data_IF_400251823289
#
_entry.id   IF_400251823289
#
_cell.length_a   1.000
_cell.length_b   1.000
_cell.length_c   1.000
_cell.angle_alpha   90.00
_cell.angle_beta   90.00
_cell.angle_gamma   90.00
#
_symmetry.space_group_name_H-M   'P 1'
#
loop_
_entity.id
_entity.type
_entity.pdbx_description
1 polymer ?
#
# COMPACT_ATOMS: atom_id res chain seq x y z
N UNK A 1 18.67 53.66 -13.09
CA UNK A 1 17.41 53.19 -12.55
C UNK A 1 17.46 51.73 -12.92
N UNK A 2 18.48 50.96 -11.78
CA UNK A 2 19.07 50.02 -11.79
C UNK A 2 17.40 48.86 -11.63
N UNK A 3 17.49 47.64 -12.05
CA UNK A 3 16.37 46.61 -12.30
C UNK A 3 17.18 45.32 -11.40
N UNK A 4 17.39 45.47 -10.26
CA UNK A 4 17.63 43.99 -9.64
C UNK A 4 16.72 43.11 -9.51
N UNK A 5 16.89 42.48 -10.67
CA UNK A 5 16.54 40.90 -10.57
C UNK A 5 16.91 40.28 -9.49
N UNK A 6 15.59 39.93 -9.25
CA UNK A 6 15.41 39.07 -7.43
C UNK A 6 15.21 37.64 -8.16
N UNK A 7 16.87 37.24 -7.89
CA UNK A 7 17.35 35.73 -7.73
C UNK A 7 16.91 34.88 -6.64
N UNK A 8 15.58 34.09 -7.08
CA UNK A 8 14.95 33.09 -6.14
C UNK A 8 15.96 32.26 -5.95
N UNK A 9 16.40 32.70 -4.40
CA UNK A 9 17.69 30.98 -3.85
C UNK A 9 16.44 29.69 -3.78
N UNK A 10 17.02 29.03 -4.57
CA UNK A 10 16.33 27.55 -5.21
C UNK A 10 17.47 26.67 -4.18
N UNK A 11 17.10 26.87 -3.06
CA UNK A 11 17.50 25.99 -2.39
C UNK A 11 18.00 24.51 -2.77
N UNK A 12 18.89 23.59 -3.09
CA UNK A 12 19.22 22.85 -3.63
C UNK A 12 18.65 21.89 -2.56
N UNK A 13 17.28 20.91 -3.19
CA UNK A 13 16.91 19.72 -2.84
C UNK A 13 17.48 18.71 -2.46
N UNK A 14 18.27 18.72 -1.11
CA UNK A 14 19.23 17.34 -0.43
C UNK A 14 18.20 16.25 -0.67
N UNK A 15 18.53 15.24 -1.49
CA UNK A 15 17.70 13.68 -1.61
C UNK A 15 17.36 13.15 -0.15
N UNK A 16 16.18 13.09 0.12
CA UNK A 16 15.75 12.76 1.20
C UNK A 16 14.98 13.91 2.17
N UNK A 17 15.31 14.62 1.81
CA UNK A 17 14.07 16.56 2.67
C UNK A 17 13.01 15.79 2.26
N UNK A 18 11.89 15.34 1.88
CA UNK A 18 10.76 14.83 1.70
C UNK A 18 10.25 13.71 2.80
N UNK A 19 11.20 12.85 3.50
CA UNK A 19 10.76 11.84 4.27
C UNK A 19 10.53 12.40 6.05
N UNK A 20 9.43 12.10 6.66
CA UNK A 20 9.39 13.27 7.86
C UNK A 20 10.36 12.30 9.13
N UNK A 21 11.28 11.17 8.93
CA UNK A 21 11.88 10.90 9.69
C UNK A 21 13.81 10.77 9.54
N UNK A 22 13.93 11.54 8.11
CA UNK A 22 15.55 11.78 7.72
C UNK A 22 16.34 12.62 8.56
N UNK A 23 17.22 11.82 9.18
CA UNK A 23 18.45 13.25 9.97
C UNK A 23 19.38 13.26 9.54
N UNK A 24 19.56 12.74 7.81
CA UNK A 24 20.67 12.86 7.31
C UNK A 24 21.88 11.43 7.28
N UNK A 25 21.04 10.66 8.31
CA UNK A 25 22.63 9.67 8.77
C UNK A 25 21.53 8.45 7.75
N UNK A 26 22.40 7.59 7.33
CA UNK A 26 22.63 5.97 6.34
C UNK A 26 22.13 5.06 7.61
N UNK A 27 21.36 4.85 8.68
CA UNK A 27 20.90 4.27 9.07
C UNK A 27 19.77 3.01 8.19
N UNK A 28 19.82 1.69 8.19
CA UNK A 28 18.70 1.00 7.52
C UNK A 28 17.87 0.35 8.19
N UNK A 29 17.63 1.08 9.48
CA UNK A 29 16.66 0.04 10.89
C UNK A 29 15.48 0.79 11.16
N UNK A 30 14.29 1.61 10.56
CA UNK A 30 13.24 2.07 11.32
C UNK A 30 12.06 1.60 10.40
N UNK A 31 12.07 0.47 9.38
CA UNK A 31 10.85 0.57 8.59
C UNK A 31 9.86 -1.04 9.00
N UNK A 32 10.98 -1.67 9.25
CA UNK A 32 10.32 -3.25 9.55
C UNK A 32 9.35 -2.78 10.68
N UNK A 33 7.72 -3.64 10.32
CA UNK A 33 6.93 -3.34 11.29
C UNK A 33 6.11 -5.15 11.35
N UNK A 34 5.58 -5.27 12.45
CA UNK A 34 4.71 -6.49 12.56
C UNK A 34 3.28 -5.88 11.87
N UNK A 35 2.92 -6.96 11.03
CA UNK A 35 1.63 -7.49 10.14
C UNK A 35 0.47 -6.80 11.49
N UNK A 36 0.92 -7.21 13.09
CA UNK A 36 -0.35 -6.63 13.34
C UNK A 36 -0.06 -5.06 14.13
N UNK A 37 0.98 -4.12 13.44
CA UNK A 37 0.63 -2.76 13.62
C UNK A 37 -0.55 -2.08 13.03
N UNK A 38 -0.86 -2.57 11.61
CA UNK A 38 -2.23 -1.65 10.83
C UNK A 38 -3.35 -2.38 11.65
N UNK A 39 -3.05 -3.79 11.82
CA UNK A 39 -4.60 -4.25 12.27
C UNK A 39 -5.37 -3.99 13.25
N UNK A 40 -4.04 -3.82 14.36
CA UNK A 40 -4.57 -2.98 15.48
C UNK A 40 -5.12 -1.23 15.42
N UNK A 41 -4.16 -0.56 14.93
CA UNK A 41 -4.87 1.12 14.20
C UNK A 41 -6.25 0.93 13.92
N UNK A 42 -5.99 -0.11 12.79
CA UNK A 42 -7.01 -0.17 11.91
C UNK A 42 -8.80 -0.20 12.73
N UNK A 43 -8.58 -1.00 13.49
CA UNK A 43 -9.66 -1.30 14.99
C UNK A 43 -9.99 -0.38 15.89
N UNK A 44 -8.58 0.60 16.48
CA UNK A 44 -8.85 1.71 16.83
C UNK A 44 -9.18 3.05 16.43
N UNK A 45 -8.67 3.16 15.05
CA UNK A 45 -9.08 4.68 14.09
C UNK A 45 -10.81 4.73 13.97
N UNK A 46 -10.93 2.92 13.60
CA UNK A 46 -12.46 2.92 13.50
C UNK A 46 -13.11 2.99 14.68
N UNK A 47 -12.90 2.54 15.68
CA UNK A 47 -13.82 2.62 17.44
C UNK A 47 -13.89 3.86 17.54
N UNK A 48 -12.16 5.00 17.55
CA UNK A 48 -12.12 6.60 17.49
C UNK A 48 -13.05 7.02 16.63
N UNK A 49 -14.07 6.49 15.54
CA UNK A 49 -14.39 7.33 14.40
C UNK A 49 -15.94 7.25 14.85
N UNK A 50 -16.47 5.93 14.76
CA UNK A 50 -17.78 5.30 15.60
C UNK A 50 -17.95 6.28 17.07
N UNK A 51 -17.00 6.28 17.76
CA UNK A 51 -16.76 7.30 19.52
C UNK A 51 -17.41 8.65 18.88
N UNK A 52 -16.52 9.28 17.90
CA UNK A 52 -16.86 10.83 17.55
C UNK A 52 -17.90 11.15 16.62
N UNK A 53 -18.63 10.39 16.03
CA UNK A 53 -19.67 10.13 15.20
C UNK A 53 -20.58 10.02 16.33
N UNK A 54 -20.79 9.10 16.89
CA UNK A 54 -21.87 9.22 18.69
C UNK A 54 -21.68 10.04 19.16
N UNK A 55 -21.11 10.45 19.50
CA UNK A 55 -20.73 12.05 20.44
C UNK A 55 -21.12 13.20 20.22
N UNK A 56 -20.90 13.10 18.60
CA UNK A 56 -21.84 14.31 17.45
C UNK A 56 -23.12 14.33 17.70
N UNK A 57 -23.60 13.26 17.47
CA UNK A 57 -24.86 12.78 17.37
C UNK A 57 -25.63 13.08 18.59
N UNK A 58 -24.83 12.15 20.24
CA UNK A 58 -25.81 12.56 21.28
C UNK A 58 -25.45 14.05 21.52
N UNK A 59 -24.68 15.07 20.69
CA UNK A 59 -24.46 16.37 21.22
C UNK A 59 -25.47 17.54 20.33
N UNK A 60 -26.18 17.05 19.37
CA UNK A 60 -27.00 17.46 18.86
C UNK A 60 -28.35 17.03 18.96
N UNK A 61 -28.93 15.80 19.13
CA UNK A 61 -30.02 15.38 20.38
C UNK A 61 -30.78 16.24 20.78
N UNK A 62 -30.41 16.95 21.61
CA UNK A 62 -31.51 18.17 22.42
C UNK A 62 -32.24 19.15 21.38
N UNK A 63 -31.27 19.38 20.36
CA UNK A 63 -32.04 20.32 18.84
C UNK A 63 -32.89 19.55 18.42
N UNK A 64 -32.41 18.22 18.10
CA UNK A 64 -32.72 17.20 16.83
C UNK A 64 -34.61 16.83 17.43
N UNK A 65 -34.23 17.10 18.95
CA UNK A 65 -35.92 16.70 19.71
C UNK A 65 -36.79 17.96 19.69
N UNK A 66 -36.53 18.96 19.27
CA UNK A 66 -37.49 19.83 19.22
C UNK A 66 -38.09 19.77 17.65
N UNK A 67 -37.43 19.43 16.67
CA UNK A 67 -38.75 18.78 15.70
C UNK A 67 -39.38 17.87 15.40
N UNK A 68 -39.20 16.67 16.24
CA UNK A 68 -39.99 15.46 16.70
C UNK A 68 -39.35 14.65 17.38
N UNK A 69 -40.09 13.66 18.22
CA UNK A 69 -39.56 12.41 18.87
C UNK A 69 -39.05 11.53 17.84
N UNK A 70 -39.67 10.99 16.36
CA UNK A 70 -39.24 10.41 15.80
C UNK A 70 -37.73 10.22 15.16
N UNK A 71 -37.46 12.01 14.79
CA UNK A 71 -36.01 12.07 14.21
C UNK A 71 -34.80 11.64 14.90
N UNK A 72 -34.57 11.92 16.50
CA UNK A 72 -33.72 11.39 17.06
C UNK A 72 -33.86 9.90 16.52
N UNK A 73 -34.87 9.34 16.75
CA UNK A 73 -34.79 7.67 16.67
C UNK A 73 -34.16 6.96 15.47
N UNK A 74 -34.34 7.91 14.61
CA UNK A 74 -33.87 7.81 13.28
C UNK A 74 -32.78 7.85 12.62
N UNK A 75 -32.06 8.87 13.42
CA UNK A 75 -30.82 9.02 13.14
C UNK A 75 -29.92 7.97 13.94
N UNK A 76 -30.34 7.46 15.47
CA UNK A 76 -29.91 6.74 16.09
C UNK A 76 -29.73 5.08 15.55
N UNK A 77 -30.80 5.00 15.27
CA UNK A 77 -31.39 3.03 14.62
C UNK A 77 -29.99 3.73 13.33
N UNK A 78 -30.42 4.18 12.62
CA UNK A 78 -29.36 4.49 11.24
C UNK A 78 -27.75 4.06 11.56
N UNK A 79 -27.15 4.95 12.57
CA UNK A 79 -25.76 5.32 12.97
C UNK A 79 -25.84 3.55 13.90
N UNK A 80 -26.42 3.29 14.82
CA UNK A 80 -26.55 1.68 14.87
C UNK A 80 -26.10 0.85 13.69
N UNK A 81 -26.93 0.82 12.68
CA UNK A 81 -26.47 0.08 11.79
C UNK A 81 -25.23 0.34 11.13
N UNK A 82 -25.19 1.45 10.76
CA UNK A 82 -23.99 1.62 10.17
C UNK A 82 -22.85 1.50 11.06
N UNK A 83 -22.66 2.00 12.21
CA UNK A 83 -21.24 1.46 13.22
C UNK A 83 -21.49 -0.29 12.94
N UNK A 84 -22.55 -0.83 13.26
CA UNK A 84 -22.61 -2.69 12.87
C UNK A 84 -21.64 -2.88 12.00
N UNK A 85 -22.39 -2.64 10.87
CA UNK A 85 -21.54 -3.05 10.00
C UNK A 85 -19.88 -2.34 9.58
N UNK A 86 -19.51 -1.47 9.37
CA UNK A 86 -18.04 -1.21 9.87
C UNK A 86 -17.33 -2.11 10.89
N UNK A 87 -18.14 -2.31 11.98
CA UNK A 87 -17.61 -3.02 13.24
C UNK A 87 -17.41 -4.61 13.00
N UNK A 88 -18.52 -5.38 12.09
CA UNK A 88 -18.42 -6.74 11.40
C UNK A 88 -17.56 -6.71 10.17
N UNK A 89 -17.53 -5.68 9.39
CA UNK A 89 -15.90 -5.44 8.48
C UNK A 89 -14.82 -5.18 8.86
N UNK A 90 -14.46 -4.88 9.82
CA UNK A 90 -13.33 -4.15 10.67
C UNK A 90 -13.23 -6.14 11.13
N UNK A 91 -13.88 -6.36 11.75
CA UNK A 91 -13.42 -7.87 12.55
C UNK A 91 -13.12 -9.32 11.59
N UNK A 92 -14.30 -9.21 10.95
CA UNK A 92 -13.66 -9.68 9.19
C UNK A 92 -12.40 -9.75 8.67
N UNK A 93 -12.11 -8.27 8.31
CA UNK A 93 -10.91 -8.12 8.04
C UNK A 93 -9.78 -8.26 8.85
N UNK A 94 -9.60 -8.26 10.08
CA UNK A 94 -8.84 -8.47 11.53
C UNK A 94 -8.44 -10.02 11.79
N UNK A 95 -10.15 -10.84 11.31
CA UNK A 95 -9.43 -12.10 11.81
C UNK A 95 -9.29 -12.85 10.15
N UNK A 96 -9.59 -12.02 9.02
CA UNK A 96 -8.55 -13.02 7.55
C UNK A 96 -7.81 -12.76 7.69
N UNK A 97 -6.99 -11.65 7.98
CA UNK A 97 -5.42 -11.21 8.03
C UNK A 97 -4.56 -12.47 9.60
N UNK A 98 -5.85 -12.13 10.83
CA UNK A 98 -5.14 -13.27 11.54
C UNK A 98 -4.55 -14.27 11.19
N UNK A 99 -5.91 -15.30 10.42
CA UNK A 99 -6.26 -16.89 10.18
C UNK A 99 -5.13 -16.69 8.23
N UNK A 100 -4.56 -15.74 8.18
CA UNK A 100 -3.81 -16.00 6.67
C UNK A 100 -4.85 -16.84 6.04
N UNK A 101 -5.63 -16.96 5.78
CA UNK A 101 -6.74 -17.53 4.78
C UNK A 101 -7.70 -16.12 4.65
N UNK A 102 -7.94 -15.62 3.20
CA UNK A 102 -8.89 -14.63 2.82
C UNK A 102 -10.29 -15.68 2.56
N UNK A 103 -11.08 -14.91 3.56
CA UNK A 103 -12.07 -15.80 3.75
C UNK A 103 -13.24 -15.49 2.67
N UNK A 104 -13.51 -14.28 2.06
CA UNK A 104 -13.93 -14.25 0.69
C UNK A 104 -13.00 -13.55 -0.15
N UNK A 105 -13.72 -12.95 -1.60
CA UNK A 105 -12.92 -11.79 -2.28
C UNK A 105 -13.89 -10.63 -2.11
N UNK A 106 -14.46 -10.50 -0.82
CA UNK A 106 -15.62 -9.53 -0.95
C UNK A 106 -15.09 -9.03 0.33
N UNK A 107 -14.42 -9.14 0.67
CA UNK A 107 -13.74 -8.49 1.99
C UNK A 107 -12.95 -7.20 1.50
N UNK A 108 -11.92 -7.63 1.03
CA UNK A 108 -10.75 -6.96 0.11
C UNK A 108 -11.27 -6.03 -1.05
N UNK A 109 -12.70 -5.17 -1.10
CA UNK A 109 -13.41 -4.33 -1.42
C UNK A 109 -11.57 -3.14 -1.37
N UNK A 110 -11.63 -2.67 -2.76
CA UNK A 110 -10.11 -1.78 -3.05
C UNK A 110 -10.02 -0.50 -2.59
N UNK A 111 -11.41 -0.32 -3.11
CA UNK A 111 -11.74 1.26 -2.14
C UNK A 111 -12.00 1.51 -1.03
N UNK A 112 -12.62 0.45 -0.41
CA UNK A 112 -12.62 0.58 1.31
C UNK A 112 -11.37 0.36 2.05
N UNK A 113 -10.57 -0.71 1.65
CA UNK A 113 -9.11 -0.89 1.94
C UNK A 113 -8.61 0.76 1.61
N UNK A 114 -8.52 1.52 0.76
CA UNK A 114 -7.92 2.47 0.51
C UNK A 114 -8.26 3.90 1.83
N UNK A 115 -9.58 3.72 1.50
CA UNK A 115 -10.07 4.63 2.63
C UNK A 115 -9.65 3.82 4.21
N UNK A 116 -9.70 2.82 4.55
CA UNK A 116 -9.10 2.58 5.88
C UNK A 116 -7.50 2.85 5.73
N UNK A 117 -6.83 2.70 5.02
CA UNK A 117 -5.38 2.54 5.09
C UNK A 117 -4.79 4.79 5.11
N UNK A 118 -5.74 5.36 4.73
CA UNK A 118 -5.63 6.67 4.63
C UNK A 118 -6.49 7.47 5.80
N UNK A 119 -7.24 7.13 6.66
CA UNK A 119 -7.95 6.63 7.90
C UNK A 119 -6.72 6.19 9.19
N UNK A 120 -6.05 5.27 8.64
CA UNK A 120 -4.88 4.62 9.89
C UNK A 120 -3.70 5.58 9.67
N UNK A 121 -3.60 5.96 8.27
CA UNK A 121 -1.85 6.72 8.38
C UNK A 121 -2.32 8.61 8.87
N UNK A 122 -3.80 8.88 8.68
CA UNK A 122 -4.28 9.99 9.11
C UNK A 122 -4.14 9.53 10.98
N UNK A 123 -4.74 8.67 12.03
CA UNK A 123 -4.41 8.33 13.23
C UNK A 123 -3.49 8.22 13.63
N UNK A 124 -2.26 7.40 13.26
CA UNK A 124 -0.72 6.96 12.89
C UNK A 124 -0.07 8.02 12.83
N UNK A 125 0.13 9.34 12.68
CA UNK A 125 0.63 10.71 12.70
C UNK A 125 0.19 11.59 13.98
N UNK A 126 -0.66 11.01 14.46
CA UNK A 126 -1.20 11.25 15.77
C UNK A 126 -0.65 10.93 16.91
N UNK A 127 -0.35 9.92 16.59
CA UNK A 127 0.26 8.49 18.34
C UNK A 127 1.96 8.69 17.31
N UNK A 128 2.72 9.97 16.68
CA UNK A 128 3.48 9.79 16.16
C UNK A 128 4.58 8.95 15.93
N UNK A 129 3.26 7.51 14.62
CA UNK A 129 3.82 6.21 13.76
C UNK A 129 3.84 6.99 12.49
N UNK A 130 5.35 6.87 12.13
CA UNK A 130 5.52 7.15 10.56
C UNK A 130 4.81 6.37 9.56
N UNK A 131 4.29 7.11 8.77
CA UNK A 131 3.65 6.65 7.30
C UNK A 131 4.31 5.61 7.06
N UNK A 132 6.19 5.22 6.76
CA UNK A 132 6.54 4.29 6.59
C UNK A 132 6.13 3.15 6.81
N UNK A 133 6.63 3.13 8.18
CA UNK A 133 6.19 1.84 9.19
C UNK A 133 4.51 1.42 8.94
N UNK A 134 3.80 2.12 9.03
CA UNK A 134 2.28 2.16 8.92
C UNK A 134 2.29 0.93 7.38
N UNK A 135 2.95 1.82 6.21
CA UNK A 135 2.53 1.27 5.09
C UNK A 135 3.40 -0.17 5.08
N UNK A 136 4.30 -0.17 5.43
CA UNK A 136 4.98 -1.65 5.75
C UNK A 136 3.84 -3.00 6.37
N UNK A 137 3.62 -2.38 6.97
CA UNK A 137 2.61 -3.12 7.83
C UNK A 137 1.43 -3.75 7.11
N UNK A 138 1.18 -2.46 6.43
CA UNK A 138 -0.28 -3.03 5.61
C UNK A 138 0.23 -3.57 4.62
N UNK A 139 1.36 -3.58 3.90
CA UNK A 139 1.89 -4.21 2.93
C UNK A 139 1.53 -5.94 2.95
N UNK A 140 2.42 -6.35 4.39
CA UNK A 140 2.54 -7.41 4.33
C UNK A 140 0.95 -8.39 4.99
N UNK A 141 -0.04 -7.49 4.87
CA UNK A 141 -1.45 -8.04 5.10
C UNK A 141 -1.91 -7.76 3.68
N UNK A 142 -2.04 -6.76 3.28
CA UNK A 142 -2.25 -6.71 1.50
C UNK A 142 -1.53 -7.67 0.58
N UNK A 143 -0.22 -7.79 0.36
CA UNK A 143 0.55 -9.44 -0.03
C UNK A 143 0.06 -10.52 0.13
N UNK A 144 -0.15 -10.68 1.45
CA UNK A 144 -1.15 -11.83 1.37
C UNK A 144 -2.66 -12.27 1.34
N UNK A 145 -2.95 -11.23 0.86
CA UNK A 145 -4.12 -11.17 0.24
C UNK A 145 -4.50 -11.47 -1.10
N UNK A 146 -3.65 -10.14 -1.75
CA UNK A 146 -3.43 -10.35 -3.14
C UNK A 146 -2.96 -11.84 -3.55
N UNK A 147 -1.58 -12.33 -2.92
CA UNK A 147 -1.29 -13.54 -3.56
C UNK A 147 -1.70 -14.70 -3.35
N UNK A 148 -2.65 -14.88 -2.10
CA UNK A 148 -3.76 -16.18 -1.99
C UNK A 148 -4.74 -16.51 -2.52
N UNK A 149 -4.78 -14.87 -4.01
CA UNK A 149 -5.75 -15.31 -5.39
C UNK A 149 -5.10 -16.45 -6.02
N UNK A 150 -5.50 -17.18 -6.35
CA UNK A 150 -5.50 -18.31 -7.65
C UNK A 150 -5.16 -17.75 -8.71
N UNK A 151 -4.54 -16.89 -9.56
CA UNK A 151 -4.44 -16.12 -10.68
C UNK A 151 -3.38 -17.05 -11.05
N UNK A 152 -3.15 -18.25 -12.58
CA UNK A 152 -2.67 -18.56 -13.43
C UNK A 152 -2.49 -17.35 -14.57
N UNK A 153 -1.60 -16.37 -14.68
CA UNK A 153 -1.19 -15.30 -15.71
C UNK A 153 -0.59 -15.16 -16.35
N UNK A 154 -0.97 -15.10 -17.87
CA UNK A 154 -0.34 -15.52 -18.99
C UNK A 154 0.99 -14.93 -18.75
N UNK A 155 2.37 -14.76 -18.92
CA UNK A 155 3.57 -14.09 -19.24
C UNK A 155 3.31 -12.41 -19.59
N UNK A 156 2.42 -12.10 -20.35
CA UNK A 156 2.20 -10.99 -21.02
C UNK A 156 1.23 -10.26 -20.51
N UNK A 157 1.28 -10.53 -19.17
CA UNK A 157 -0.27 -10.51 -18.92
C UNK A 157 0.55 -9.95 -16.80
N UNK A 158 1.66 -9.81 -16.72
CA UNK A 158 2.11 -10.12 -16.08
C UNK A 158 2.98 -8.57 -15.38
N UNK A 159 3.18 -7.50 -15.34
CA UNK A 159 4.03 -6.62 -15.55
C UNK A 159 4.26 -6.24 -14.28
N UNK A 160 6.13 -6.23 -14.02
CA UNK A 160 6.75 -5.80 -13.10
C UNK A 160 7.43 -4.33 -12.87
N UNK A 161 7.03 -3.33 -12.48
CA UNK A 161 7.95 -1.84 -12.27
C UNK A 161 8.52 -2.21 -11.13
N UNK A 162 10.14 -1.58 -11.70
CA UNK A 162 10.90 -1.43 -10.96
C UNK A 162 11.23 0.11 -10.88
N UNK A 163 12.16 0.54 -9.71
CA UNK A 163 12.70 1.75 -9.60
C UNK A 163 14.27 1.86 -10.23
N UNK A 164 14.55 3.44 -10.59
CA UNK A 164 16.12 3.78 -11.15
C UNK A 164 16.85 3.44 -10.44
N UNK A 165 16.50 3.53 -8.98
CA UNK A 165 17.58 3.92 -7.73
C UNK A 165 18.34 2.38 -7.38
N UNK A 166 17.50 1.46 -8.02
CA UNK A 166 17.73 -0.04 -7.72
C UNK A 166 19.44 -0.62 -8.13
N UNK A 167 20.22 -0.91 -7.13
CA UNK A 167 21.59 -1.24 -7.40
C UNK A 167 21.88 -2.36 -9.26
N UNK A 168 23.05 -1.63 -9.85
CA UNK A 168 22.93 -2.70 -11.00
C UNK A 168 22.85 -3.80 -10.87
N UNK A 169 23.44 -4.38 -10.21
CA UNK A 169 23.27 -5.94 -9.83
C UNK A 169 21.76 -6.82 -9.93
N UNK A 170 21.09 -5.94 -9.04
CA UNK A 170 19.46 -6.27 -9.01
C UNK A 170 19.30 -6.11 -9.99
N UNK A 171 18.88 -5.05 -10.69
CA UNK A 171 18.68 -5.07 -12.47
C UNK A 171 18.92 -5.85 -13.34
N UNK A 172 20.15 -5.73 -13.22
CA UNK A 172 20.65 -7.20 -14.53
C UNK A 172 19.70 -8.62 -13.78
N UNK A 173 19.75 -8.80 -12.85
CA UNK A 173 18.88 -9.76 -12.47
C UNK A 173 17.81 -10.25 -12.75
N UNK A 174 16.85 -8.97 -12.33
CA UNK A 174 15.07 -9.07 -12.68
C UNK A 174 15.02 -8.77 -13.68
N UNK A 175 16.05 -8.24 -15.19
CA UNK A 175 16.02 -8.86 -16.37
C UNK A 175 16.26 -10.06 -16.74
N UNK A 176 17.50 -10.55 -16.30
CA UNK A 176 17.54 -12.17 -16.77
C UNK A 176 16.01 -12.82 -16.00
N UNK A 177 15.33 -12.42 -15.09
CA UNK A 177 14.38 -13.14 -14.63
C UNK A 177 12.94 -12.94 -15.81
N UNK A 178 13.10 -11.68 -16.34
CA UNK A 178 12.23 -11.35 -17.30
C UNK A 178 12.17 -11.95 -18.73
N UNK A 179 13.52 -12.29 -18.82
CA UNK A 179 13.53 -13.24 -20.31
C UNK A 179 13.52 -14.36 -19.82
N UNK A 180 13.54 -15.31 -18.70
CA UNK A 180 13.47 -16.91 -18.50
C UNK A 180 11.94 -16.65 -18.32
N UNK A 181 11.12 -16.01 -17.48
CA UNK A 181 10.00 -16.11 -17.50
C UNK A 181 9.02 -15.52 -18.26
N UNK A 182 9.14 -14.31 -19.42
CA UNK A 182 8.66 -14.08 -20.63
C UNK A 182 7.55 -12.68 -20.31
N UNK A 183 7.88 -11.98 -19.05
CA UNK A 183 6.85 -11.35 -18.37
C UNK A 183 7.01 -10.02 -19.10
N UNK A 184 6.37 -8.52 -18.90
CA UNK A 184 6.72 -7.46 -19.29
C UNK A 184 7.15 -7.01 -17.54
N UNK A 185 8.24 -5.65 -18.14
CA UNK A 185 9.10 -5.51 -17.02
C UNK A 185 9.33 -3.66 -17.50
N UNK A 186 9.17 -2.67 -16.62
CA UNK A 186 9.54 -1.61 -17.17
C UNK A 186 10.31 -0.56 -16.02
N UNK A 187 11.36 -0.05 -15.71
CA UNK A 187 11.68 0.67 -14.83
C UNK A 187 11.00 2.08 -14.90
N UNK A 188 11.01 2.61 -13.84
CA UNK A 188 10.33 3.87 -13.94
C UNK A 188 10.99 4.69 -13.13
N UNK A 189 10.75 6.14 -13.06
CA UNK A 189 11.34 7.53 -12.11
C UNK A 189 10.27 7.70 -11.77
N UNK A 190 9.31 7.40 -11.59
CA UNK A 190 8.00 7.88 -10.37
C UNK A 190 7.04 7.91 -11.40
N UNK A 191 6.08 8.27 -10.12
CA UNK A 191 4.67 7.38 -10.31
C UNK A 191 4.05 7.64 -11.73
N UNK A 192 3.56 8.80 -12.30
CA UNK A 192 3.53 9.18 -13.28
C UNK A 192 3.66 8.17 -14.49
N UNK A 193 5.24 7.84 -14.52
CA UNK A 193 5.50 7.22 -15.59
C UNK A 193 5.14 5.76 -15.46
N UNK A 194 4.93 5.13 -14.12
CA UNK A 194 4.55 3.82 -13.82
C UNK A 194 2.98 3.62 -13.90
N UNK A 195 2.09 4.65 -14.08
CA UNK A 195 0.64 4.67 -14.41
C UNK A 195 0.45 4.73 -15.58
N UNK A 196 1.48 5.49 -16.65
CA UNK A 196 1.17 5.49 -18.31
C UNK A 196 1.42 4.21 -18.51
N UNK A 197 2.56 3.67 -17.90
CA UNK A 197 2.81 2.08 -18.36
C UNK A 197 2.02 1.44 -18.16
N UNK A 198 1.19 0.99 -16.85
CA UNK A 198 -0.06 0.40 -16.78
C UNK A 198 -0.98 0.29 -17.82
N UNK A 199 -1.35 1.70 -18.32
CA UNK A 199 -2.67 1.96 -19.15
C UNK A 199 -1.99 1.63 -20.70
N UNK A 200 -0.31 1.18 -20.83
CA UNK A 200 -0.26 0.74 -22.38
C UNK A 200 -0.19 -0.32 -22.11
N UNK A 201 0.52 -1.40 -21.01
CA UNK A 201 0.45 -2.82 -21.15
C UNK A 201 -0.91 -3.37 -20.99
N UNK A 202 -1.66 -2.64 -20.41
CA UNK A 202 -2.96 -3.53 -19.09
C UNK A 202 -3.00 -4.61 -18.87
N UNK A 203 -1.81 -4.94 -18.05
CA UNK A 203 -1.94 -5.78 -17.07
C UNK A 203 -2.56 -6.60 -16.18
N UNK A 204 -2.41 -7.79 -15.68
CA UNK A 204 -3.70 -8.43 -14.78
C UNK A 204 -3.23 -8.55 -13.46
N UNK A 205 -1.65 -8.05 -13.54
CA UNK A 205 -1.06 -8.31 -12.46
C UNK A 205 -0.03 -7.17 -12.45
N UNK A 206 -0.01 -6.15 -11.12
CA UNK A 206 1.22 -5.45 -11.04
C UNK A 206 2.07 -5.83 -10.25
N UNK A 207 3.70 -6.33 -10.27
CA UNK A 207 4.32 -6.41 -8.86
C UNK A 207 5.12 -5.07 -8.68
N UNK A 208 5.08 -4.26 -8.22
CA UNK A 208 5.15 -3.42 -7.80
C UNK A 208 6.50 -2.82 -6.51
N UNK A 209 8.09 -2.61 -7.28
CA UNK A 209 9.04 -2.29 -6.38
C UNK A 209 9.29 -1.12 -6.31
N UNK A 210 8.85 -0.78 -4.90
CA UNK A 210 9.71 0.74 -4.84
C UNK A 210 9.69 0.91 -3.38
N UNK A 211 9.99 2.30 -2.45
CA UNK A 211 9.92 2.70 -1.39
C UNK A 211 8.65 2.10 -1.17
N UNK A 212 8.60 2.59 0.52
CA UNK A 212 6.79 2.28 0.80
C UNK A 212 6.14 3.63 0.20
N UNK A 213 6.86 5.03 1.00
CA UNK A 213 6.07 6.00 0.62
C UNK A 213 5.27 5.92 -1.06
N UNK A 214 6.47 5.74 -2.06
CA UNK A 214 6.02 5.47 -3.41
C UNK A 214 5.04 4.17 -4.18
N UNK A 215 4.90 3.29 -2.99
CA UNK A 215 3.92 2.32 -2.90
C UNK A 215 2.73 2.60 -2.61
N UNK A 216 2.61 3.36 -1.36
CA UNK A 216 1.33 3.92 -1.06
C UNK A 216 0.49 4.60 -1.73
N UNK A 217 1.27 5.22 -2.51
CA UNK A 217 0.55 6.62 -3.37
C UNK A 217 0.47 6.08 -4.82
N UNK A 218 1.29 4.59 -5.30
CA UNK A 218 0.97 4.06 -6.52
C UNK A 218 -0.07 3.40 -6.28
N UNK A 219 -0.22 2.46 -4.81
CA UNK A 219 -1.33 1.79 -4.14
C UNK A 219 -2.90 1.88 -4.30
N UNK A 220 -2.64 3.56 -3.71
CA UNK A 220 -4.08 3.93 -3.51
C UNK A 220 -5.06 4.25 -5.06
N UNK A 221 -3.98 4.57 -6.25
CA UNK A 221 -4.59 4.93 -7.52
C UNK A 221 -5.22 3.79 -8.57
N UNK A 222 -4.03 2.72 -8.25
CA UNK A 222 -4.06 1.46 -9.28
C UNK A 222 -4.26 0.03 -8.41
N UNK A 223 -4.57 -0.04 -7.63
CA UNK A 223 -5.38 -1.26 -6.49
C UNK A 223 -6.42 -1.75 -6.77
N UNK A 224 -7.90 0.04 -7.13
CA UNK A 224 -9.11 -0.31 -7.38
C UNK A 224 -9.07 -1.48 -8.84
N UNK A 225 -8.15 -0.54 -9.71
CA UNK A 225 -8.21 -1.59 -11.56
C UNK A 225 -7.48 -2.79 -11.49
N UNK A 226 -6.49 -3.02 -10.83
CA UNK A 226 -5.61 -3.58 -10.99
C UNK A 226 -5.01 -4.28 -9.96
N UNK A 227 -5.00 -5.34 -9.60
CA UNK A 227 -4.13 -5.86 -8.56
C UNK A 227 -2.79 -5.58 -8.84
N UNK A 228 -2.15 -5.40 -7.13
CA UNK A 228 -0.84 -5.10 -6.77
C UNK A 228 -0.01 -5.54 -5.84
N UNK A 229 0.97 -6.55 -6.40
CA UNK A 229 1.71 -7.07 -5.32
C UNK A 229 2.40 -6.08 -4.42
N UNK A 230 3.13 -5.38 -3.55
CA UNK A 230 4.64 -4.53 -3.50
C UNK A 230 5.30 -5.14 -2.50
N UNK A 231 6.55 -5.22 -3.41
CA UNK A 231 8.19 -4.74 -2.68
C UNK A 231 8.53 -4.02 -2.32
N UNK A 232 8.75 -3.62 -0.87
CA UNK A 232 9.41 -2.61 -0.22
C UNK A 232 11.15 -3.00 -0.67
N UNK A 233 11.82 -1.56 -1.01
CA UNK A 233 13.47 -1.94 -1.41
C UNK A 233 13.83 -1.66 -0.11
N UNK A 234 15.08 -1.89 0.06
CA UNK A 234 15.80 -1.99 1.40
C UNK A 234 16.57 -0.33 0.58
N UNK A 235 17.24 0.41 1.84
CA UNK A 235 18.25 1.60 1.82
C UNK A 235 18.78 1.51 2.39
N UNK A 236 20.39 0.83 1.90
CA UNK A 236 21.58 0.27 2.76
C UNK A 236 22.40 1.88 2.93
N UNK A 237 22.00 2.85 1.49
CA UNK A 237 22.74 4.23 1.64
C UNK A 237 21.78 5.63 1.79
N UNK A 238 20.49 5.05 2.54
CA UNK A 238 19.80 5.90 2.38
C UNK A 238 18.55 6.26 1.56
N UNK A 239 18.11 7.07 1.36
CA UNK A 239 16.90 7.20 0.60
C UNK A 239 16.83 7.28 -1.02
N UNK A 240 16.70 6.21 -2.00
CA UNK A 240 16.74 6.73 -3.53
C UNK A 240 18.15 6.45 -4.04
N UNK A 241 18.92 5.93 -3.31
CA UNK A 241 20.18 5.59 -3.21
C UNK A 241 20.61 4.12 -3.14
N UNK A 242 21.35 3.21 -3.99
CA UNK A 242 21.74 1.97 -4.46
C UNK A 242 20.75 1.24 -3.69
N UNK A 243 19.41 1.24 -3.55
CA UNK A 243 18.48 0.48 -3.22
C UNK A 243 18.64 -0.73 -3.66
N UNK A 244 17.99 -2.04 -2.48
CA UNK A 244 18.29 -3.33 -2.63
C UNK A 244 17.23 -3.96 -2.59
N UNK A 245 16.57 -5.14 -3.05
CA UNK A 245 15.38 -5.91 -3.03
C UNK A 245 16.13 -7.35 -3.05
N UNK A 246 14.64 -8.10 -2.04
CA UNK A 246 15.24 -9.98 -1.89
C UNK A 246 15.02 -10.29 -3.11
N UNK A 247 15.76 -10.36 -4.25
CA UNK A 247 15.02 -10.88 -5.74
C UNK A 247 14.40 -12.46 -5.49
N UNK A 248 15.04 -13.23 -4.80
CA UNK A 248 14.73 -14.37 -4.22
C UNK A 248 12.79 -15.17 -3.78
N UNK A 249 12.29 -13.26 -2.86
CA UNK A 249 10.87 -13.73 -2.88
C UNK A 249 10.10 -13.00 -3.95
N UNK A 250 10.54 -12.16 -4.95
CA UNK A 250 10.39 -11.91 -6.73
C UNK A 250 10.25 -13.11 -7.17
N UNK A 251 11.18 -14.02 -7.55
CA UNK A 251 11.00 -15.20 -8.20
C UNK A 251 10.15 -15.93 -7.34
N UNK A 252 9.79 -16.43 -6.54
CA UNK A 252 8.78 -17.11 -5.52
C UNK A 252 7.59 -16.77 -6.32
N UNK A 253 7.17 -15.61 -6.17
CA UNK A 253 5.81 -14.48 -6.46
C UNK A 253 5.78 -14.74 -8.05
N UNK A 254 6.36 -14.55 -8.90
CA UNK A 254 6.33 -14.71 -10.00
C UNK A 254 6.36 -16.36 -10.60
N UNK A 255 6.58 -17.25 -9.83
CA UNK A 255 6.72 -18.68 -10.41
C UNK A 255 5.12 -18.79 -9.75
N UNK A 256 4.80 -18.33 -8.37
CA UNK A 256 3.80 -18.66 -8.15
C UNK A 256 2.34 -18.12 -9.00
N UNK A 257 2.36 -16.69 -9.40
CA UNK A 257 1.45 -16.21 -10.32
C UNK A 257 1.91 -16.77 -11.90
N UNK A 258 2.35 -17.51 -12.26
CA UNK A 258 2.88 -18.03 -13.92
C UNK A 258 2.55 -19.58 -13.54
N UNK A 259 2.15 -19.98 -12.56
CA UNK A 259 1.81 -21.52 -12.32
C UNK A 259 2.74 -22.60 -12.37
N UNK A 260 4.29 -21.93 -12.22
CA UNK A 260 5.31 -22.65 -12.97
C UNK A 260 5.86 -23.28 -11.47
N UNK A 261 6.08 -25.08 -11.49
CA UNK A 261 6.15 -25.98 -10.15
C UNK A 261 7.87 -25.77 -9.63
N UNK A 262 8.21 -26.03 -8.70
CA UNK A 262 9.98 -26.19 -9.01
C UNK A 262 11.00 -27.18 -9.73
N UNK A 263 9.71 -27.80 -9.88
CA UNK A 263 10.09 -29.12 -10.98
C UNK A 263 10.22 -29.07 -12.30
N UNK A 264 9.61 -28.03 -12.99
CA UNK A 264 9.51 -27.83 -14.18
C UNK A 264 11.33 -27.23 -14.29
N UNK A 265 12.36 -27.38 -14.24
CA UNK A 265 13.51 -26.53 -14.33
C UNK A 265 14.16 -28.23 -14.73
N UNK A 266 13.78 -29.26 -15.02
CA UNK A 266 14.55 -30.55 -15.39
C UNK A 266 14.21 -31.24 -16.42
N UNK A 267 13.35 -31.00 -17.17
CA UNK A 267 13.11 -31.12 -18.86
C UNK A 267 13.42 -30.29 -19.74
N UNK A 268 14.28 -29.05 -19.78
CA UNK A 268 15.07 -28.26 -20.58
C UNK A 268 16.54 -28.41 -20.54
N UNK A 269 17.17 -29.02 -20.06
CA UNK A 269 18.75 -29.12 -19.38
C UNK A 269 19.43 -29.67 -20.61
#
# INVERSE_FOLDING_TARGET
MEEQTKKSDVKDRKLGDEWEDWDGSATPASTESNARLFLVLSVLAIAGLIAAVGLFLWLISPRLSQFGTLLPRAFAIAFGCFALVLFVWVALFAWSAATRRPLTRLIVVPRLVNRLLSLVIGTGKLFGISSDRLTNSFLKIHNLFVTALPALIPPERLLILAPRCLTRDNNIRLRRLRDEFGFHMAVCDGGTAARQKIRAVKPRLVLAIACERDLISGFKEINPFVPVIGFPNQRPEGPCKNTCIDLSSIERTVRKCLGVSPEDRLENG
#
